data_IF_214924797928
#
_entry.id   IF_214924797928
#
_cell.length_a   1.000
_cell.length_b   1.000
_cell.length_c   1.000
_cell.angle_alpha   90.00
_cell.angle_beta   90.00
_cell.angle_gamma   90.00
#
_symmetry.space_group_name_H-M   'P 1'
#
loop_
_entity.id
_entity.type
_entity.pdbx_description
1 polymer ?
#
# COMPACT_ATOMS: atom_id res chain seq x y z
N UNK A 1 19.80 21.64 2.57
CA UNK A 1 21.18 21.98 2.89
C UNK A 1 20.87 22.54 4.68
N UNK A 2 20.10 23.48 4.68
CA UNK A 2 19.67 23.90 6.11
C UNK A 2 19.44 22.94 6.78
N UNK A 3 18.36 21.60 6.51
CA UNK A 3 17.79 20.62 7.31
C UNK A 3 18.99 19.65 7.74
N UNK A 4 20.10 19.36 7.14
CA UNK A 4 21.00 18.38 7.55
C UNK A 4 21.94 19.13 8.53
N UNK A 5 22.25 20.88 8.21
CA UNK A 5 22.93 21.19 9.09
C UNK A 5 22.49 21.54 10.25
N UNK A 6 21.19 21.49 10.84
CA UNK A 6 20.55 21.66 11.54
C UNK A 6 20.17 20.54 12.42
N UNK A 7 20.60 18.92 11.95
CA UNK A 7 20.38 17.86 12.34
C UNK A 7 21.53 17.52 12.92
N UNK A 8 22.77 17.99 12.14
CA UNK A 8 24.65 17.91 12.69
C UNK A 8 24.20 18.42 13.94
N UNK A 9 24.11 19.88 13.75
CA UNK A 9 23.98 20.65 15.30
C UNK A 9 23.37 20.35 16.49
N UNK A 10 22.61 19.35 16.33
CA UNK A 10 21.74 18.74 17.24
C UNK A 10 20.64 19.54 17.65
N UNK A 11 19.94 20.64 16.29
CA UNK A 11 18.95 21.47 16.47
C UNK A 11 17.78 21.23 16.43
N UNK A 12 17.61 19.47 15.52
CA UNK A 12 16.59 19.04 15.14
C UNK A 12 16.39 17.57 16.14
N UNK A 13 15.62 17.28 16.99
CA UNK A 13 15.11 15.99 18.03
C UNK A 13 14.30 15.00 17.13
N UNK A 14 13.74 15.30 16.12
CA UNK A 14 13.05 14.44 15.45
C UNK A 14 12.78 14.77 14.13
N UNK A 15 14.01 14.18 12.85
CA UNK A 15 13.46 14.17 11.69
C UNK A 15 12.62 12.52 11.16
N UNK A 16 11.49 13.24 10.19
CA UNK A 16 10.69 12.02 9.51
C UNK A 16 11.00 12.51 7.74
N UNK A 17 11.02 11.09 7.01
CA UNK A 17 11.30 11.37 5.58
C UNK A 17 11.51 10.23 5.15
N UNK A 18 12.22 10.08 3.94
CA UNK A 18 11.77 8.38 3.43
C UNK A 18 13.17 7.84 3.59
N UNK A 19 13.70 7.23 2.29
CA UNK A 19 14.83 6.50 2.36
C UNK A 19 15.77 7.26 2.27
N UNK A 20 15.91 8.90 2.28
CA UNK A 20 16.96 9.24 1.75
C UNK A 20 17.85 9.98 2.91
N UNK A 21 16.91 9.56 4.10
CA UNK A 21 17.58 9.66 5.50
C UNK A 21 18.45 8.89 5.58
N UNK A 22 18.76 7.31 4.76
CA UNK A 22 20.12 6.57 5.41
C UNK A 22 21.45 6.87 4.30
N UNK A 23 21.02 8.11 3.21
CA UNK A 23 22.22 8.85 2.51
C UNK A 23 23.44 8.35 3.52
N UNK A 24 24.51 8.53 2.95
CA UNK A 24 25.78 8.89 3.60
C UNK A 24 26.30 10.36 3.81
N UNK A 25 25.52 11.15 3.25
CA UNK A 25 25.47 12.89 3.79
C UNK A 25 24.62 13.21 4.50
N UNK A 26 23.96 12.46 5.00
CA UNK A 26 23.17 12.58 6.55
C UNK A 26 23.86 12.60 7.36
N UNK A 27 24.28 13.20 8.17
CA UNK A 27 25.05 13.21 9.44
C UNK A 27 23.80 13.88 10.72
N UNK A 28 24.04 12.89 11.81
CA UNK A 28 22.94 12.76 12.72
C UNK A 28 24.12 13.29 14.19
N UNK A 29 23.76 14.07 15.05
CA UNK A 29 24.64 14.56 15.91
C UNK A 29 24.25 13.65 17.11
N UNK A 30 23.39 12.88 17.70
CA UNK A 30 23.13 11.67 18.45
C UNK A 30 21.87 10.99 18.20
N UNK A 31 22.08 10.08 17.10
CA UNK A 31 20.85 9.18 16.96
C UNK A 31 20.95 7.85 17.55
N UNK A 32 19.29 8.48 18.46
CA UNK A 32 19.22 7.39 19.74
C UNK A 32 17.91 6.48 18.91
N UNK A 33 16.94 6.82 18.27
CA UNK A 33 16.41 5.74 17.60
C UNK A 33 16.04 5.90 16.17
N UNK A 34 15.53 5.34 15.75
CA UNK A 34 15.17 4.55 14.35
C UNK A 34 13.89 4.11 13.97
N UNK A 35 13.01 4.76 13.69
CA UNK A 35 11.75 3.80 13.11
C UNK A 35 11.26 3.83 11.56
N UNK A 36 10.97 2.55 11.19
CA UNK A 36 11.02 1.99 10.05
C UNK A 36 9.75 1.79 9.75
N UNK A 37 9.09 2.10 8.63
CA UNK A 37 7.65 1.52 8.43
C UNK A 37 7.52 1.07 7.09
N UNK A 38 6.76 -0.46 6.69
CA UNK A 38 6.72 -0.74 5.64
C UNK A 38 8.11 -1.30 4.58
N UNK A 39 8.69 -1.58 5.54
CA UNK A 39 10.57 -1.21 5.02
C UNK A 39 11.07 -3.01 4.39
N UNK A 40 10.09 -3.33 3.47
CA UNK A 40 10.98 -4.89 2.74
C UNK A 40 12.41 -4.98 2.42
N UNK A 41 12.70 -3.51 2.62
CA UNK A 41 14.68 -3.44 1.93
C UNK A 41 15.38 -2.90 3.12
N UNK A 42 14.93 -2.48 4.55
CA UNK A 42 15.90 -2.14 5.58
C UNK A 42 16.30 -3.34 6.22
N UNK A 43 17.99 -3.54 4.95
CA UNK A 43 18.20 -4.80 5.54
C UNK A 43 19.27 -4.57 6.79
N UNK A 44 20.26 -5.69 7.19
CA UNK A 44 21.28 -5.69 7.76
C UNK A 44 22.30 -4.51 7.07
N UNK A 45 22.81 -4.39 6.03
CA UNK A 45 23.56 -3.25 5.71
C UNK A 45 23.49 -2.18 6.14
N UNK A 46 21.87 -1.78 6.06
CA UNK A 46 21.32 -0.70 6.06
C UNK A 46 21.38 0.12 7.84
N UNK A 47 21.41 -1.03 8.83
CA UNK A 47 21.53 -1.17 9.99
C UNK A 47 22.84 -0.64 10.25
N UNK A 48 23.92 -1.25 9.36
CA UNK A 48 25.07 -1.26 9.59
C UNK A 48 25.86 0.08 9.32
N UNK A 49 25.17 0.76 8.19
CA UNK A 49 25.47 2.30 8.20
C UNK A 49 25.00 3.08 9.11
N UNK A 50 23.90 2.96 9.23
CA UNK A 50 23.34 3.55 10.65
C UNK A 50 24.48 3.21 12.10
N UNK A 51 25.22 2.13 12.08
CA UNK A 51 25.51 1.92 13.65
C UNK A 51 27.09 2.56 13.55
N UNK A 52 27.62 2.79 11.89
CA UNK A 52 29.11 2.93 11.42
C UNK A 52 28.78 4.88 11.76
N UNK A 53 27.73 5.30 11.88
CA UNK A 53 27.42 6.91 11.76
C UNK A 53 27.57 7.34 13.18
N UNK A 54 27.56 6.47 14.13
CA UNK A 54 27.48 7.04 15.72
C UNK A 54 28.23 6.37 16.57
N UNK A 55 28.76 6.78 17.87
CA UNK A 55 29.35 6.57 18.84
C UNK A 55 28.85 5.64 19.33
N UNK A 56 27.15 5.39 19.41
CA UNK A 56 26.69 4.34 20.30
C UNK A 56 25.79 3.69 19.22
N UNK A 57 25.23 2.48 18.91
CA UNK A 57 24.31 2.09 17.72
C UNK A 57 23.16 2.52 18.41
N UNK A 58 22.45 3.05 17.68
CA UNK A 58 20.54 3.57 18.26
C UNK A 58 19.88 2.23 18.23
N UNK A 59 18.91 2.48 19.20
CA UNK A 59 17.66 1.67 19.22
C UNK A 59 16.84 1.81 16.94
N UNK A 60 16.26 0.37 16.79
CA UNK A 60 15.89 0.24 15.94
C UNK A 60 14.48 -0.79 15.98
N UNK A 61 13.49 0.19 15.52
CA UNK A 61 12.14 -0.20 15.57
C UNK A 61 12.22 -0.53 13.80
N UNK A 62 11.90 -1.75 13.76
CA UNK A 62 10.92 -2.49 12.14
C UNK A 62 9.84 -2.57 12.14
N UNK A 63 8.44 -1.82 11.74
CA UNK A 63 7.47 -2.32 11.78
C UNK A 63 7.20 -2.74 10.18
N UNK A 64 6.17 -3.63 10.38
CA UNK A 64 5.48 -4.57 8.89
C UNK A 64 4.15 -4.38 8.73
N UNK A 65 2.93 -4.56 8.12
CA UNK A 65 1.78 -5.14 7.91
C UNK A 65 1.29 -6.17 7.30
N UNK A 66 3.23 -6.77 6.58
CA UNK A 66 2.63 -8.06 5.84
C UNK A 66 3.44 -8.89 7.26
N UNK A 67 2.61 -9.97 7.14
CA UNK A 67 2.63 -11.12 7.56
C UNK A 67 4.62 -11.96 7.51
N UNK A 68 5.41 -11.87 8.15
CA UNK A 68 6.70 -12.43 8.07
C UNK A 68 6.39 -13.85 8.98
N UNK A 69 6.44 -14.89 8.41
CA UNK A 69 6.95 -15.90 9.54
C UNK A 69 8.29 -15.96 10.53
N UNK A 70 7.82 -16.07 11.59
CA UNK A 70 8.31 -16.16 12.76
C UNK A 70 9.86 -16.58 12.36
N UNK A 71 10.44 -17.39 11.61
CA UNK A 71 11.40 -18.18 11.33
C UNK A 71 12.49 -17.67 10.39
N UNK A 72 11.35 -16.98 9.39
CA UNK A 72 12.11 -16.09 8.61
C UNK A 72 12.21 -15.04 8.67
N UNK A 73 11.42 -14.13 9.68
CA UNK A 73 11.99 -13.15 10.11
C UNK A 73 13.43 -12.98 11.13
N UNK A 74 13.58 -14.19 11.88
CA UNK A 74 14.86 -14.56 12.48
C UNK A 74 15.98 -14.74 11.51
N UNK A 75 15.70 -15.14 10.75
CA UNK A 75 16.77 -15.34 9.79
C UNK A 75 17.09 -13.91 9.31
N UNK A 76 16.09 -13.58 8.63
CA UNK A 76 15.99 -11.77 8.27
C UNK A 76 16.94 -11.07 8.95
N UNK A 77 16.41 -10.87 10.27
CA UNK A 77 16.68 -9.96 11.31
C UNK A 77 16.91 -10.67 12.52
N UNK A 78 18.25 -11.84 12.70
CA UNK A 78 18.69 -12.14 13.55
C UNK A 78 19.26 -11.57 14.72
N UNK A 79 19.38 -10.16 14.96
CA UNK A 79 20.02 -9.13 15.50
C UNK A 79 18.30 -8.88 16.40
N UNK A 80 17.37 -8.90 15.65
CA UNK A 80 16.10 -8.16 16.76
C UNK A 80 15.31 -9.10 17.18
N UNK A 81 15.00 -8.60 18.21
CA UNK A 81 13.71 -9.56 19.03
C UNK A 81 11.97 -9.00 18.14
N UNK A 82 11.33 -9.93 17.68
CA UNK A 82 9.78 -10.15 17.42
C UNK A 82 8.99 -9.87 18.23
N UNK A 83 8.04 -8.84 17.97
CA UNK A 83 6.77 -8.68 18.18
C UNK A 83 5.87 -8.76 17.66
N UNK A 84 4.89 -9.32 17.70
CA UNK A 84 3.54 -9.46 17.09
C UNK A 84 2.15 -8.95 17.51
N UNK A 85 1.89 -8.03 16.86
CA UNK A 85 0.17 -7.31 16.87
C UNK A 85 -0.64 -8.45 16.18
N UNK A 86 -1.44 -9.17 17.00
CA UNK A 86 -2.15 -10.60 16.46
C UNK A 86 -3.87 -10.14 17.14
N UNK A 87 -4.02 -8.89 17.32
CA UNK A 87 -5.63 -8.47 17.32
C UNK A 87 -5.89 -7.69 16.59
N UNK A 88 -6.80 -7.69 16.17
CA UNK A 88 -7.33 -5.99 14.98
C UNK A 88 -8.15 -5.36 16.12
N UNK A 89 -7.69 -4.03 15.51
CA UNK A 89 -8.53 -2.74 16.13
C UNK A 89 -9.86 -3.27 16.37
N UNK A 90 -10.82 -1.96 17.35
CA UNK A 90 -11.99 -2.13 17.84
C UNK A 90 -12.86 -1.63 16.45
N UNK A 91 -13.48 -2.68 16.28
CA UNK A 91 -14.39 -2.25 15.14
C UNK A 91 -13.98 -2.98 13.45
N UNK A 92 -12.96 -3.42 13.87
CA UNK A 92 -12.68 -3.60 12.24
C UNK A 92 -13.18 -5.04 12.35
N UNK A 93 -13.77 -5.44 11.27
CA UNK A 93 -14.40 -6.47 10.83
C UNK A 93 -13.39 -7.87 10.13
N UNK A 94 -13.57 -9.10 10.41
CA UNK A 94 -12.59 -9.90 9.81
C UNK A 94 -12.64 -9.90 7.81
N UNK A 95 -11.85 -10.14 7.19
CA UNK A 95 -12.01 -10.05 5.82
C UNK A 95 -12.00 -11.47 5.56
N UNK A 96 -12.96 -11.90 4.50
CA UNK A 96 -13.14 -13.13 3.95
C UNK A 96 -12.43 -13.16 2.81
N UNK A 97 -11.57 -13.87 2.60
CA UNK A 97 -10.87 -13.75 0.94
C UNK A 97 -11.34 -14.89 0.11
N UNK A 98 -11.73 -14.63 -0.97
CA UNK A 98 -12.11 -15.91 -1.91
C UNK A 98 -11.57 -15.89 -3.15
N UNK A 99 -11.25 -17.06 -3.77
CA UNK A 99 -10.24 -17.23 -4.85
C UNK A 99 -11.53 -18.16 -6.00
N UNK A 100 -11.81 -17.19 -7.08
CA UNK A 100 -12.32 -17.64 -7.80
C UNK A 100 -12.12 -17.70 -9.74
N UNK A 101 -12.15 -18.98 -10.41
CA UNK A 101 -11.78 -18.66 -11.70
C UNK A 101 -13.02 -17.92 -12.77
N UNK A 102 -12.17 -17.52 -13.95
CA UNK A 102 -12.75 -16.55 -14.85
C UNK A 102 -14.35 -17.47 -14.73
N UNK A 103 -14.60 -18.43 -15.16
CA UNK A 103 -15.73 -19.54 -15.41
C UNK A 103 -17.15 -18.73 -13.98
N UNK A 104 -16.29 -18.09 -12.91
CA UNK A 104 -17.37 -17.57 -11.98
C UNK A 104 -17.85 -16.25 -11.96
N UNK A 105 -17.06 -14.90 -13.14
CA UNK A 105 -16.56 -14.04 -13.08
C UNK A 105 -18.18 -12.90 -12.68
N UNK A 106 -19.24 -13.93 -13.66
CA UNK A 106 -20.70 -13.31 -13.70
C UNK A 106 -21.70 -13.28 -12.19
N UNK A 107 -21.04 -14.48 -11.48
CA UNK A 107 -21.89 -14.35 -10.14
C UNK A 107 -21.16 -13.39 -9.40
N UNK A 108 -19.28 -13.19 -9.32
CA UNK A 108 -18.66 -12.06 -8.60
C UNK A 108 -19.70 -10.40 -9.12
N UNK A 109 -19.70 -10.19 -10.28
CA UNK A 109 -20.41 -9.08 -10.82
C UNK A 109 -21.98 -8.45 -10.19
N UNK A 110 -22.45 -9.82 -9.84
CA UNK A 110 -23.71 -10.09 -9.32
C UNK A 110 -23.77 -9.41 -7.95
N UNK A 111 -22.81 -10.10 -7.15
CA UNK A 111 -22.56 -10.08 -5.79
C UNK A 111 -22.13 -8.61 -5.56
N UNK A 112 -21.11 -8.04 -6.21
CA UNK A 112 -21.01 -6.37 -6.34
C UNK A 112 -22.25 -5.65 -6.34
N UNK A 113 -22.73 -5.90 -7.42
CA UNK A 113 -23.91 -5.09 -7.62
C UNK A 113 -24.97 -5.09 -6.29
N UNK A 114 -25.45 -6.06 -5.87
CA UNK A 114 -25.41 -6.62 -4.77
C UNK A 114 -25.11 -5.94 -3.11
N UNK A 115 -24.11 -5.59 -3.43
CA UNK A 115 -23.15 -4.99 -2.45
C UNK A 115 -22.79 -3.21 -2.23
N UNK A 116 -23.21 -3.09 -3.91
CA UNK A 116 -24.00 -1.57 -4.31
C UNK A 116 -25.01 -1.19 -4.13
N UNK A 117 -25.95 -1.53 -4.46
CA UNK A 117 -27.15 -1.59 -3.85
C UNK A 117 -27.58 -1.28 -2.56
N UNK A 118 -26.60 -1.52 -1.57
CA UNK A 118 -26.76 -1.52 -0.05
C UNK A 118 -25.95 -0.39 0.09
N UNK A 119 -25.77 0.16 -0.40
CA UNK A 119 -24.73 1.77 -0.55
C UNK A 119 -23.76 1.57 0.02
N UNK A 120 -22.92 0.35 -0.50
CA UNK A 120 -21.33 0.16 -0.35
C UNK A 120 -20.67 0.18 -1.39
N UNK A 121 -19.50 0.40 -1.18
CA UNK A 121 -18.26 0.63 -2.69
C UNK A 121 -17.44 -0.50 -2.75
N UNK A 122 -16.75 -0.40 -3.88
CA UNK A 122 -16.05 -1.57 -4.62
C UNK A 122 -14.83 -1.30 -5.05
N UNK A 123 -13.74 -1.84 -4.78
CA UNK A 123 -12.61 -1.42 -5.10
C UNK A 123 -12.31 -2.98 -6.61
N UNK A 124 -11.58 -2.79 -7.51
CA UNK A 124 -11.29 -3.71 -8.13
C UNK A 124 -9.97 -3.31 -9.19
N UNK A 125 -9.12 -4.13 -8.16
CA UNK A 125 -7.67 -4.35 -8.51
C UNK A 125 -6.75 -4.57 -9.97
N UNK A 126 -6.40 -4.01 -11.08
CA UNK A 126 -5.40 -4.98 -12.17
C UNK A 126 -4.04 -4.73 -11.67
N UNK A 127 -3.16 -6.31 -11.93
CA UNK A 127 -1.97 -6.32 -11.76
C UNK A 127 -0.89 -5.02 -12.68
N UNK A 128 0.28 -4.52 -12.27
CA UNK A 128 1.42 -3.86 -13.42
C UNK A 128 1.58 -5.12 -13.66
N UNK A 129 2.02 -5.33 -15.00
CA UNK A 129 3.00 -6.32 -15.51
C UNK A 129 4.36 -5.52 -15.68
N UNK A 130 5.43 -5.60 -14.76
CA UNK A 130 6.74 -5.07 -14.84
C UNK A 130 7.27 -4.85 -16.09
N UNK A 131 7.03 -5.95 -17.32
CA UNK A 131 7.86 -5.52 -18.93
C UNK A 131 6.87 -4.38 -19.24
N UNK A 132 6.17 -4.16 -19.26
CA UNK A 132 5.95 -2.43 -19.83
C UNK A 132 5.23 -1.93 -19.41
N UNK A 133 5.72 -0.18 -18.93
CA UNK A 133 4.18 0.38 -18.66
C UNK A 133 3.19 1.00 -19.47
N UNK A 134 3.41 0.95 -20.35
CA UNK A 134 2.84 1.14 -21.80
C UNK A 134 1.17 -0.23 -21.63
N UNK A 135 1.45 -1.63 -21.51
CA UNK A 135 0.82 -2.63 -21.49
C UNK A 135 -0.22 -2.93 -20.22
N UNK A 136 0.85 -2.60 -19.43
CA UNK A 136 0.03 -2.45 -18.14
C UNK A 136 -1.31 -1.13 -18.27
N UNK A 137 -0.47 0.11 -18.63
CA UNK A 137 -2.08 0.79 -19.03
C UNK A 137 -3.02 0.34 -20.19
N UNK A 138 -2.80 0.17 -21.16
CA UNK A 138 -3.64 -0.77 -21.95
C UNK A 138 -5.02 -1.69 -21.34
N UNK A 139 -4.03 -3.01 -20.32
CA UNK A 139 -4.89 -3.65 -19.62
C UNK A 139 -6.10 -2.70 -18.88
N UNK A 140 -5.24 -1.92 -18.12
CA UNK A 140 -6.22 -1.47 -17.31
C UNK A 140 -7.41 -0.83 -17.88
N UNK A 141 -6.97 0.01 -19.10
CA UNK A 141 -8.10 0.80 -20.06
C UNK A 141 -9.27 -0.25 -20.47
N UNK A 142 -8.44 -1.38 -21.27
CA UNK A 142 -9.48 -2.46 -21.90
C UNK A 142 -10.65 -3.11 -20.40
N UNK A 143 -9.77 -3.12 -19.20
CA UNK A 143 -10.60 -3.75 -17.85
C UNK A 143 -11.20 -2.37 -17.49
N UNK A 144 -11.00 -1.50 -17.75
CA UNK A 144 -12.08 -0.30 -17.44
C UNK A 144 -13.04 -0.09 -18.11
N UNK A 145 -13.14 0.10 -19.55
CA UNK A 145 -14.13 -0.11 -20.88
C UNK A 145 -15.56 -1.32 -20.11
N UNK A 146 -14.74 -2.42 -19.97
CA UNK A 146 -15.28 -3.95 -19.34
C UNK A 146 -15.86 -3.09 -18.24
N UNK A 147 -15.94 -3.02 -17.17
CA UNK A 147 -16.42 -2.14 -16.19
C UNK A 147 -17.58 -1.34 -16.41
N UNK A 148 -17.28 -0.89 -17.41
CA UNK A 148 -18.25 0.45 -17.69
C UNK A 148 -19.00 0.12 -18.21
N UNK A 149 -19.39 -1.74 -19.21
CA UNK A 149 -20.57 -2.07 -19.73
C UNK A 149 -20.96 -3.01 -18.13
N UNK A 150 -20.62 -3.33 -17.02
CA UNK A 150 -21.03 -3.91 -16.12
C UNK A 150 -21.75 -3.49 -15.52
N UNK A 151 -20.90 -2.28 -15.39
CA UNK A 151 -21.58 -1.12 -14.19
C UNK A 151 -22.07 -0.23 -14.93
N UNK A 152 -22.69 0.28 -15.61
CA UNK A 152 -23.91 1.31 -16.85
C UNK A 152 -24.32 2.70 -15.99
N UNK A 153 -23.48 3.91 -16.31
CA UNK A 153 -24.23 5.07 -16.09
C UNK A 153 -25.70 5.25 -17.09
N UNK A 154 -27.10 5.78 -15.94
CA UNK A 154 -26.15 6.11 -14.92
C UNK A 154 -26.67 5.96 -13.56
N UNK A 155 -27.10 4.60 -13.60
CA UNK A 155 -27.06 4.05 -12.23
C UNK A 155 -25.64 3.16 -11.51
N UNK A 156 -24.82 3.63 -12.12
CA UNK A 156 -23.77 3.21 -11.53
C UNK A 156 -22.23 4.56 -11.61
N UNK A 157 -21.63 5.02 -10.95
CA UNK A 157 -20.68 5.96 -11.06
C UNK A 157 -19.21 5.03 -11.17
N UNK A 158 -18.20 5.30 -11.97
CA UNK A 158 -16.73 4.43 -11.90
C UNK A 158 -15.65 5.59 -12.10
N UNK A 159 -15.00 5.54 -11.42
CA UNK A 159 -13.51 6.45 -11.05
C UNK A 159 -12.48 5.24 -11.45
N UNK A 160 -11.17 5.59 -12.66
CA UNK A 160 -10.02 5.36 -11.96
C UNK A 160 -8.94 5.83 -11.99
N UNK A 161 -8.08 4.99 -11.39
CA UNK A 161 -6.98 5.71 -10.69
C UNK A 161 -5.05 4.67 -11.26
N UNK A 162 -4.70 5.24 -11.73
CA UNK A 162 -3.44 4.65 -11.76
C UNK A 162 -2.18 5.44 -11.70
N UNK A 163 -0.47 4.85 -12.21
CA UNK A 163 0.44 5.54 -11.55
C UNK A 163 0.77 6.55 -12.33
N UNK A 164 0.11 6.72 -13.53
CA UNK A 164 0.74 7.94 -14.83
C UNK A 164 -0.16 8.99 -14.32
N UNK A 165 -1.40 9.13 -13.34
CA UNK A 165 -2.17 10.41 -13.77
C UNK A 165 -1.39 11.26 -12.58
N UNK A 166 -1.58 12.84 -13.35
CA UNK A 166 -0.98 13.46 -12.06
C UNK A 166 -1.48 13.60 -10.35
N UNK A 167 -0.85 13.71 -9.31
CA UNK A 167 -1.20 13.91 -8.03
C UNK A 167 -2.46 14.18 -8.07
N UNK A 168 -2.79 15.50 -8.34
CA UNK A 168 -4.07 16.37 -8.29
C UNK A 168 -5.14 15.95 -8.77
N UNK A 169 -5.19 14.77 -9.92
CA UNK A 169 -5.97 13.87 -10.46
C UNK A 169 -6.01 13.07 -9.84
N UNK A 170 -5.12 12.87 -9.11
CA UNK A 170 -5.45 11.13 -7.91
C UNK A 170 -6.42 11.86 -6.96
N UNK A 171 -6.04 12.91 -6.45
CA UNK A 171 -6.60 13.07 -5.52
C UNK A 171 -7.99 13.66 -5.29
N UNK A 172 -8.63 13.95 -6.35
CA UNK A 172 -9.82 14.20 -7.34
C UNK A 172 -10.77 13.10 -6.91
N UNK A 173 -10.54 12.23 -7.96
CA UNK A 173 -10.36 11.01 -7.59
C UNK A 173 -10.79 10.01 -6.64
N UNK A 174 -9.78 9.99 -5.63
CA UNK A 174 -9.62 9.68 -4.46
C UNK A 174 -10.94 10.24 -3.42
N UNK A 175 -11.07 11.59 -3.25
CA UNK A 175 -11.95 12.00 -2.70
C UNK A 175 -13.67 12.32 -3.25
N UNK A 176 -13.85 11.97 -4.69
CA UNK A 176 -15.10 11.47 -5.04
C UNK A 176 -15.09 9.81 -4.50
N UNK A 177 -14.46 9.29 -4.51
CA UNK A 177 -14.66 7.82 -4.00
C UNK A 177 -14.69 8.15 -2.86
N UNK A 178 -13.83 8.35 -1.94
CA UNK A 178 -14.09 9.01 -0.28
C UNK A 178 -15.67 9.23 0.11
N UNK A 179 -16.10 10.54 -0.84
CA UNK A 179 -17.47 10.87 -0.38
C UNK A 179 -18.89 10.09 -0.62
N UNK A 180 -18.25 8.63 -1.62
CA UNK A 180 -19.43 7.79 -2.09
C UNK A 180 -19.99 8.20 -3.55
N UNK A 181 -19.60 9.51 -4.22
CA UNK A 181 -20.19 9.55 -5.65
C UNK A 181 -19.52 8.95 -6.54
N UNK A 182 -18.84 8.08 -6.08
CA UNK A 182 -18.28 6.50 -6.95
C UNK A 182 -18.88 5.49 -6.23
N UNK A 183 -19.15 4.17 -6.90
CA UNK A 183 -20.01 3.20 -6.90
C UNK A 183 -18.39 2.63 -6.58
N UNK A 184 -17.40 2.20 -7.74
CA UNK A 184 -16.98 1.73 -8.26
C UNK A 184 -15.47 2.45 -8.58
N UNK A 185 -14.29 1.97 -7.91
CA UNK A 185 -13.35 2.91 -8.23
C UNK A 185 -11.83 1.15 -8.65
N UNK A 186 -11.96 1.56 -9.88
CA UNK A 186 -10.86 0.67 -11.02
C UNK A 186 -9.29 1.18 -10.75
N UNK A 187 -8.01 0.22 -9.95
CA UNK A 187 -7.20 0.86 -10.19
C UNK A 187 -6.15 -0.05 -10.44
N UNK A 188 -4.76 0.27 -10.39
CA UNK A 188 -3.41 -0.55 -10.13
C UNK A 188 -2.64 -0.54 -9.05
N UNK A 189 -1.83 -1.44 -8.78
CA UNK A 189 -1.35 -1.73 -7.55
C UNK A 189 -0.61 -0.25 -6.63
N UNK A 190 -0.94 1.11 -7.00
CA UNK A 190 -0.51 2.01 -6.77
C UNK A 190 -1.57 2.58 -5.74
N UNK A 191 -2.24 2.05 -5.92
CA UNK A 191 -3.14 2.69 -4.35
C UNK A 191 -2.77 1.88 -3.10
N UNK A 192 -1.55 2.49 -3.00
CA UNK A 192 -0.79 2.07 -1.78
C UNK A 192 -0.84 2.52 -0.24
N UNK A 193 -1.54 3.56 -0.62
CA UNK A 193 -1.50 4.13 0.69
C UNK A 193 -2.98 5.54 1.12
N UNK A 194 -3.66 5.27 2.07
CA UNK A 194 -3.88 6.25 3.10
C UNK A 194 -5.15 7.02 2.86
N UNK A 195 -5.78 6.47 1.73
CA UNK A 195 -7.74 6.78 2.02
C UNK A 195 -8.24 5.55 2.67
N UNK A 196 -8.51 5.69 3.29
CA UNK A 196 -9.68 5.22 4.21
C UNK A 196 -10.80 5.23 3.72
N UNK A 197 -11.54 4.97 3.29
CA UNK A 197 -12.65 4.22 2.99
C UNK A 197 -13.53 3.15 3.67
N UNK A 198 -13.66 3.06 4.76
CA UNK A 198 -14.59 2.58 5.62
C UNK A 198 -15.85 1.31 4.63
N UNK A 199 -16.15 2.46 3.65
CA UNK A 199 -17.90 1.95 3.17
C UNK A 199 -16.76 1.33 2.09
N UNK A 200 -16.04 0.82 1.38
CA UNK A 200 -15.38 0.23 0.56
C UNK A 200 -15.37 -1.49 0.93
N UNK A 201 -16.23 -1.86 1.14
CA UNK A 201 -16.73 -3.52 1.78
C UNK A 201 -16.09 -4.54 0.64
N UNK A 202 -15.60 -4.51 -0.65
CA UNK A 202 -15.39 -5.23 -1.62
C UNK A 202 -14.36 -4.90 -1.98
N UNK A 203 -13.05 -6.00 -2.35
CA UNK A 203 -11.84 -5.75 -3.23
C UNK A 203 -11.67 -7.15 -4.03
N UNK A 204 -11.76 -6.36 -5.67
CA UNK A 204 -11.48 -7.96 -6.91
C UNK A 204 -10.06 -7.21 -6.92
N UNK A 205 -9.41 -8.34 -7.18
CA UNK A 205 -8.10 -8.53 -7.68
C UNK A 205 -7.91 -9.15 -8.92
N UNK A 206 -7.81 -8.46 -10.23
CA UNK A 206 -7.81 -9.30 -11.32
C UNK A 206 -6.09 -10.11 -11.41
N UNK A 207 -6.34 -11.29 -12.02
CA UNK A 207 -5.38 -11.74 -12.14
C UNK A 207 -4.25 -12.17 -10.73
N UNK A 208 -5.02 -12.55 -9.65
CA UNK A 208 -4.12 -12.55 -8.46
C UNK A 208 -3.03 -13.47 -8.59
N UNK A 209 -3.12 -14.36 -9.26
CA UNK A 209 -1.73 -14.48 -9.83
C UNK A 209 -0.60 -14.04 -10.20
N UNK A 210 -0.62 -13.16 -10.72
CA UNK A 210 0.25 -11.99 -10.61
C UNK A 210 1.08 -11.44 -9.60
N UNK A 211 0.40 -11.52 -8.60
CA UNK A 211 0.72 -10.69 -7.45
C UNK A 211 1.58 -11.49 -6.43
N UNK A 212 2.66 -10.65 -5.76
CA UNK A 212 3.25 -11.37 -4.82
C UNK A 212 2.40 -11.52 -3.58
N UNK A 213 2.66 -12.50 -2.47
CA UNK A 213 1.81 -12.35 -1.39
C UNK A 213 1.89 -11.43 -0.64
N UNK A 214 3.09 -10.82 -0.34
CA UNK A 214 3.12 -9.51 0.26
C UNK A 214 1.92 -8.26 -0.19
N UNK A 215 1.68 -8.32 -1.61
CA UNK A 215 1.25 -7.28 -2.22
C UNK A 215 -0.56 -7.74 -2.06
N UNK A 216 -0.90 -8.45 -1.71
CA UNK A 216 -2.02 -9.36 -1.63
C UNK A 216 -2.46 -9.04 -0.35
N UNK A 217 -1.64 -9.12 0.81
CA UNK A 217 -1.50 -8.44 2.41
C UNK A 217 -2.06 -7.38 2.45
N UNK A 218 -1.21 -6.30 1.47
CA UNK A 218 -0.80 -4.77 1.43
C UNK A 218 -2.54 -4.44 1.25
#
# INVERSE_FOLDING_TARGET
KVVYDALEDGRIDILIGTHALFQEKVNYHSLGLVVTDEQHRFGVAQRAKLWSKNHQPPHVLVMTATPIPRTLAMTLYGDLDVSVIDQLPPGRKPIRTIHRYDTKRGDLYLFMKQEIAKGRQVYIVFPMIQESEKLDYENLEAGYRRMKEVFPEPEYHIGMVHGKMKPSEKDSVMQQFAAGELNVLVATTVIEVGVNVPNASVMMIESADRFGLSQLHQ
#
